data_IF_794543921490
#
_entry.id   IF_794543921490
#
_cell.length_a   1.000
_cell.length_b   1.000
_cell.length_c   1.000
_cell.angle_alpha   90.00
_cell.angle_beta   90.00
_cell.angle_gamma   90.00
#
_symmetry.space_group_name_H-M   'P 1'
#
loop_
_entity.id
_entity.type
_entity.pdbx_description
1 polymer ?
#
# COMPACT_ATOMS: atom_id res chain seq x y z
N UNK A 1 -6.19 -7.87 -8.92
CA UNK A 1 -6.53 -6.44 -8.93
C UNK A 1 -4.93 -6.29 -8.39
N UNK A 2 -4.09 -5.02 -8.99
CA UNK A 2 -2.57 -4.71 -8.44
C UNK A 2 -2.75 -3.53 -7.67
N UNK A 3 -2.27 -2.91 -6.70
CA UNK A 3 -2.13 -1.92 -6.19
C UNK A 3 -0.60 -1.26 -5.57
N UNK A 4 -0.13 -0.36 -6.47
CA UNK A 4 1.30 -0.11 -5.58
C UNK A 4 1.56 1.03 -5.25
N UNK A 5 2.51 0.80 -4.16
CA UNK A 5 2.70 2.45 -3.13
C UNK A 5 3.76 1.81 -3.11
N UNK A 6 4.94 2.29 -3.91
CA UNK A 6 6.17 2.40 -3.75
C UNK A 6 7.07 2.65 -2.58
N UNK A 7 7.88 1.53 -1.81
CA UNK A 7 8.31 0.00 -2.57
C UNK A 7 7.53 -0.98 -2.40
N UNK A 8 5.92 -0.94 -1.88
CA UNK A 8 4.97 -2.27 -1.88
C UNK A 8 4.22 -2.33 -3.10
N UNK A 9 3.90 -3.63 -3.69
CA UNK A 9 3.00 -3.89 -4.38
C UNK A 9 1.96 -4.58 -3.73
N UNK A 10 0.67 -4.53 -3.66
CA UNK A 10 -0.59 -5.41 -3.20
C UNK A 10 -1.02 -6.36 -4.47
N UNK A 11 -1.35 -7.40 -4.11
CA UNK A 11 -2.02 -8.49 -5.60
C UNK A 11 -2.88 -9.43 -5.21
N UNK A 12 -4.07 -9.31 -5.83
CA UNK A 12 -5.62 -10.26 -5.44
C UNK A 12 -5.25 -11.78 -6.53
N UNK A 13 -5.13 -12.70 -6.24
CA UNK A 13 -4.15 -13.90 -6.76
C UNK A 13 -5.70 -14.55 -7.19
N UNK A 14 -5.75 -15.73 -8.28
CA UNK A 14 -6.79 -16.00 -8.32
C UNK A 14 -7.86 -16.64 -7.79
N UNK A 15 -6.97 -17.14 -6.15
CA UNK A 15 -7.55 -17.69 -4.91
C UNK A 15 -7.99 -16.80 -4.31
N UNK A 16 -8.38 -15.32 -4.80
CA UNK A 16 -8.87 -14.38 -3.76
C UNK A 16 -8.22 -14.08 -2.67
N UNK A 17 -6.73 -14.73 -2.32
CA UNK A 17 -5.63 -14.14 -1.85
C UNK A 17 -4.65 -13.08 -1.88
N UNK A 18 -5.06 -12.10 -1.13
CA UNK A 18 -4.18 -10.90 -0.77
C UNK A 18 -2.58 -10.86 -0.62
N UNK A 19 -1.99 -10.86 -1.54
CA UNK A 19 -0.78 -10.61 -1.11
C UNK A 19 -0.11 -9.31 -1.18
N UNK A 20 0.97 -9.39 -0.25
CA UNK A 20 1.72 -7.99 -0.08
C UNK A 20 3.54 -8.26 -0.56
N UNK A 21 3.87 -7.15 -1.02
CA UNK A 21 5.26 -7.74 -2.10
C UNK A 21 6.28 -6.34 -2.35
N UNK A 22 7.19 -6.78 -1.59
CA UNK A 22 8.15 -5.44 -1.59
C UNK A 22 9.03 -5.55 -3.23
N UNK A 23 9.05 -4.69 -3.63
CA UNK A 23 9.91 -4.74 -5.09
C UNK A 23 10.66 -3.44 -4.71
N UNK A 24 11.96 -3.99 -5.18
CA UNK A 24 12.92 -2.82 -5.06
C UNK A 24 13.41 -2.77 -6.64
N UNK A 25 13.59 -1.15 -6.58
CA UNK A 25 13.80 -0.55 -8.44
C UNK A 25 15.40 -0.50 -8.47
N UNK A 26 16.30 -1.05 -9.12
CA UNK A 26 17.64 -0.77 -9.12
C UNK A 26 17.67 -0.35 -10.69
N UNK A 27 19.15 0.60 -10.98
CA UNK A 27 19.24 0.90 -12.00
C UNK A 27 20.28 0.57 -12.74
N UNK A 28 20.63 -0.69 -13.64
CA UNK A 28 21.68 -1.12 -14.53
C UNK A 28 22.32 -0.72 -15.71
N UNK A 29 22.87 0.62 -15.73
CA UNK A 29 23.32 1.90 -16.76
C UNK A 29 22.09 2.07 -16.99
N UNK A 30 21.57 2.01 -18.43
CA UNK A 30 20.45 2.50 -18.75
C UNK A 30 18.86 1.60 -18.57
N UNK A 31 19.32 0.66 -18.45
CA UNK A 31 18.09 -0.20 -17.81
C UNK A 31 17.30 -0.18 -15.87
N UNK A 32 15.93 -0.18 -16.63
CA UNK A 32 15.11 -0.03 -15.15
C UNK A 32 14.59 -1.22 -14.81
N UNK A 33 15.20 -1.95 -13.46
CA UNK A 33 15.43 -3.23 -13.34
C UNK A 33 13.94 -3.24 -12.13
N UNK A 34 12.99 -4.22 -11.72
CA UNK A 34 12.16 -4.42 -10.51
C UNK A 34 12.61 -5.89 -10.09
N UNK A 35 13.00 -6.01 -9.03
CA UNK A 35 12.82 -7.47 -8.10
C UNK A 35 12.16 -7.34 -6.99
N UNK A 36 10.90 -8.63 -6.37
CA UNK A 36 10.58 -8.69 -5.61
C UNK A 36 11.70 -9.37 -4.52
N UNK A 37 11.23 -8.25 -3.51
CA UNK A 37 12.74 -8.97 -3.04
C UNK A 37 11.79 -9.72 -1.22
N UNK A 38 10.89 -9.25 -1.05
CA UNK A 38 9.92 -9.80 -0.30
C UNK A 38 8.64 -10.11 -0.15
N UNK A 39 7.97 -11.12 0.45
CA UNK A 39 6.43 -11.30 0.06
C UNK A 39 5.73 -11.69 1.12
N UNK A 40 4.68 -11.65 2.10
CA UNK A 40 3.47 -11.52 2.67
C UNK A 40 2.55 -11.98 1.90
N UNK A 41 1.38 -12.34 2.98
CA UNK A 41 0.54 -12.33 2.63
C UNK A 41 -0.35 -11.25 3.42
N UNK A 42 -1.46 -10.49 3.27
CA UNK A 42 -2.01 -9.71 4.12
C UNK A 42 -2.79 -10.62 5.12
N UNK A 43 -3.26 -11.89 5.16
CA UNK A 43 -3.65 -12.93 6.06
C UNK A 43 -3.07 -12.54 7.32
N UNK A 44 -1.91 -12.93 6.93
CA UNK A 44 -0.95 -13.22 8.11
C UNK A 44 0.09 -11.90 9.27
N UNK A 45 -0.68 -10.15 8.42
CA UNK A 45 -0.26 -8.82 9.05
C UNK A 45 -1.60 -8.85 10.12
N UNK A 46 -0.90 -8.99 10.87
CA UNK A 46 -1.46 -8.39 12.69
C UNK A 46 -2.20 -7.29 12.78
N UNK A 47 -0.85 -6.37 12.45
CA UNK A 47 -1.21 -5.15 12.31
C UNK A 47 0.00 -4.19 11.61
N UNK A 48 -0.40 -2.95 11.11
CA UNK A 48 0.00 -1.83 10.99
C UNK A 48 0.52 -0.37 11.51
N UNK A 49 2.01 -0.20 11.45
CA UNK A 49 1.76 1.14 13.17
C UNK A 49 2.39 2.38 12.14
N UNK A 50 1.84 3.35 12.06
CA UNK A 50 2.23 4.99 11.57
C UNK A 50 3.27 5.33 12.34
N UNK A 51 3.59 4.57 13.60
CA UNK A 51 4.68 5.42 14.02
C UNK A 51 4.23 6.15 15.06
N UNK A 52 4.05 7.93 14.65
CA UNK A 52 3.81 9.44 14.85
C UNK A 52 3.03 9.53 13.52
N UNK A 53 1.61 9.62 14.20
CA UNK A 53 0.17 10.13 13.38
C UNK A 53 0.33 11.93 13.31
N UNK A 54 1.56 12.52 13.82
CA UNK A 54 1.20 13.87 14.22
C UNK A 54 2.37 14.64 13.48
N UNK A 55 3.30 14.03 12.86
CA UNK A 55 4.65 14.26 12.26
C UNK A 55 4.51 13.76 10.39
N UNK A 56 5.10 14.48 9.90
CA UNK A 56 5.36 14.23 8.40
C UNK A 56 6.47 13.37 8.17
N UNK A 57 6.41 11.91 8.52
CA UNK A 57 6.86 10.85 8.67
C UNK A 57 6.63 9.98 7.81
N UNK A 58 7.64 9.57 6.78
CA UNK A 58 7.23 8.36 5.79
C UNK A 58 7.31 6.73 6.70
N UNK A 59 7.77 6.99 7.83
CA UNK A 59 8.05 5.70 8.65
C UNK A 59 7.10 4.45 8.81
N UNK A 60 6.75 3.61 9.13
CA UNK A 60 6.02 2.64 9.60
C UNK A 60 6.29 1.58 9.77
N UNK A 61 5.62 0.48 10.85
CA UNK A 61 5.98 -1.13 11.08
C UNK A 61 5.07 -1.63 9.99
N UNK A 62 5.54 -2.86 10.15
CA UNK A 62 4.34 -4.31 9.79
C UNK A 62 4.84 -4.70 10.66
N UNK A 63 3.00 -5.54 11.44
CA UNK A 63 3.38 -6.84 12.54
C UNK A 63 3.20 -8.00 11.55
N UNK A 64 4.04 -9.40 11.34
CA UNK A 64 3.69 -9.84 11.65
C UNK A 64 3.76 -11.21 11.88
N UNK A 65 4.42 -12.04 12.36
CA UNK A 65 5.19 -13.67 13.31
C UNK A 65 6.59 -12.64 13.78
N UNK A 66 6.75 -11.22 12.78
CA UNK A 66 8.32 -10.20 13.18
C UNK A 66 7.38 -8.96 12.89
N UNK A 67 8.51 -8.34 13.82
CA UNK A 67 8.36 -6.66 13.11
C UNK A 67 9.10 -6.26 12.21
N UNK A 68 8.50 -5.59 10.88
CA UNK A 68 9.44 -5.16 9.75
C UNK A 68 9.00 -3.70 10.08
N UNK A 69 10.29 -3.11 9.82
CA UNK A 69 10.23 -1.48 10.11
C UNK A 69 10.55 -0.96 8.48
N UNK A 70 9.75 -0.02 8.21
CA UNK A 70 9.83 0.86 6.23
C UNK A 70 9.82 1.69 6.55
N UNK A 71 10.51 2.29 5.42
CA UNK A 71 9.97 4.05 5.52
C UNK A 71 9.25 3.66 3.54
N UNK A 72 8.36 4.36 3.44
CA UNK A 72 7.27 4.55 2.19
C UNK A 72 8.02 6.05 1.87
N UNK A 73 7.51 5.65 0.24
CA UNK A 73 8.35 6.86 -0.58
C UNK A 73 8.11 8.10 0.28
N UNK A 74 7.16 8.64 0.87
CA UNK A 74 6.41 9.90 1.28
C UNK A 74 5.55 9.19 2.35
N UNK A 75 5.07 10.52 3.09
CA UNK A 75 3.72 10.34 4.49
C UNK A 75 2.50 10.11 3.30
N UNK A 76 2.56 10.84 2.46
CA UNK A 76 1.35 10.32 1.43
C UNK A 76 0.84 9.07 1.03
N UNK A 77 2.31 8.29 0.54
CA UNK A 77 2.28 7.09 0.02
C UNK A 77 2.06 6.02 1.57
N UNK A 78 2.80 6.21 2.55
CA UNK A 78 2.45 5.63 3.82
C UNK A 78 1.11 5.49 4.19
N UNK A 79 -0.05 6.63 3.90
CA UNK A 79 -1.41 6.98 4.11
C UNK A 79 -1.98 5.74 3.14
N UNK A 80 -1.83 6.14 1.69
CA UNK A 80 -2.41 5.22 1.06
C UNK A 80 -1.73 3.52 0.89
N UNK A 81 -0.59 2.78 0.91
CA UNK A 81 -0.77 2.17 1.34
C UNK A 81 -1.83 1.10 2.88
N UNK A 82 -1.73 1.83 3.55
CA UNK A 82 -2.33 1.81 4.89
C UNK A 82 -4.33 1.67 4.91
N UNK A 83 -4.27 2.27 3.96
CA UNK A 83 -5.70 2.13 3.08
C UNK A 83 -6.05 1.22 2.55
N UNK A 84 -5.14 1.23 1.34
CA UNK A 84 -5.18 0.27 0.05
C UNK A 84 -5.67 -1.39 1.50
N UNK A 85 -4.88 -1.32 1.96
CA UNK A 85 -4.60 -2.50 3.04
C UNK A 85 -5.88 -2.76 3.97
N UNK A 86 -6.32 -1.84 3.93
CA UNK A 86 -7.80 -2.01 4.87
C UNK A 86 -8.79 -2.13 4.07
N UNK A 87 -9.03 -1.75 3.10
CA UNK A 87 -9.55 -1.93 1.91
C UNK A 87 -10.05 -3.28 1.42
N UNK A 88 -8.31 -4.27 0.96
CA UNK A 88 -8.19 -5.67 0.76
C UNK A 88 -8.91 -6.31 2.00
N UNK A 89 -8.40 -5.62 2.73
CA UNK A 89 -8.96 -6.92 4.42
C UNK A 89 -10.21 -6.76 4.30
N UNK A 90 -11.27 -5.45 4.29
CA UNK A 90 -12.75 -5.45 3.72
C UNK A 90 -13.41 -6.30 3.15
N UNK A 91 -12.81 -6.64 1.52
CA UNK A 91 -13.36 -7.13 0.94
C UNK A 91 -12.61 -8.33 0.28
N UNK A 92 -11.85 -9.09 1.22
CA UNK A 92 -11.02 -10.43 0.47
C UNK A 92 -11.18 -11.27 1.98
N UNK A 93 -10.64 -10.51 3.77
CA UNK A 93 -10.32 -11.10 4.62
C UNK A 93 -11.69 -11.10 5.78
N UNK A 94 -12.23 -9.82 5.97
CA UNK A 94 -12.84 -9.87 7.09
C UNK A 94 -12.24 -10.06 8.28
N UNK A 95 -11.39 -9.80 8.74
CA UNK A 95 -10.20 -9.47 10.06
C UNK A 95 -10.31 -8.66 10.69
N UNK A 96 -10.13 -8.34 12.05
CA UNK A 96 -9.80 -7.38 12.39
C UNK A 96 -8.31 -6.93 12.44
N UNK A 97 -8.01 -6.30 11.40
CA UNK A 97 -6.97 -5.46 11.10
C UNK A 97 -6.64 -4.28 11.46
N UNK A 98 -5.89 -4.34 12.53
CA UNK A 98 -4.88 -3.26 13.77
C UNK A 98 -4.80 -2.27 12.94
N UNK A 99 -5.12 -0.86 12.62
CA UNK A 99 -3.99 0.29 12.16
C UNK A 99 -4.31 1.09 12.95
N UNK A 100 -2.79 1.44 13.49
CA UNK A 100 -2.49 2.03 14.83
C UNK A 100 -1.49 3.69 14.18
N UNK A 101 -1.69 4.42 14.73
CA UNK A 101 -1.04 5.79 14.88
C UNK A 101 -1.11 6.16 13.38
N UNK A 102 -2.05 6.08 12.82
CA UNK A 102 -2.37 6.74 11.72
C UNK A 102 -3.91 7.86 12.32
N UNK A 103 -3.55 8.97 11.66
CA UNK A 103 -5.06 9.78 11.62
C UNK A 103 -5.84 9.33 10.94
N UNK A 104 -6.87 8.80 11.23
CA UNK A 104 -7.80 8.40 11.16
C UNK A 104 -9.14 9.12 9.90
N UNK A 105 -8.71 10.37 10.28
CA UNK A 105 -9.25 11.03 9.16
C UNK A 105 -9.10 10.88 7.77
N UNK A 106 -7.62 10.21 7.57
CA UNK A 106 -7.15 10.10 6.60
C UNK A 106 -7.00 8.67 5.84
N UNK A 107 -7.97 7.90 6.81
CA UNK A 107 -7.63 6.50 6.77
C UNK A 107 -9.24 6.14 6.12
N UNK A 108 -9.76 6.52 6.86
CA UNK A 108 -11.66 6.24 6.07
C UNK A 108 -12.08 6.83 5.27
N UNK A 109 -12.47 6.48 4.53
CA UNK A 109 -12.88 6.52 2.86
C UNK A 109 -14.10 7.53 3.37
N UNK A 110 -14.89 7.54 3.87
CA UNK A 110 -16.34 8.45 4.65
C UNK A 110 -15.89 9.62 5.05
N UNK A 111 -14.97 9.94 5.54
CA UNK A 111 -13.98 11.34 6.32
C UNK A 111 -13.72 12.24 5.03
N UNK A 112 -12.88 11.25 3.69
CA UNK A 112 -12.24 11.86 2.96
C UNK A 112 -13.01 12.25 2.17
N UNK A 113 -14.25 12.12 1.99
CA UNK A 113 -15.42 12.55 0.53
C UNK A 113 -16.57 13.76 1.50
N UNK A 114 -16.23 14.19 2.89
CA UNK A 114 -16.92 14.98 3.71
C UNK A 114 -15.83 16.26 3.60
N UNK A 115 -14.89 16.57 3.13
CA UNK A 115 -13.64 17.47 2.98
C UNK A 115 -14.06 18.15 1.81
N UNK A 116 -14.38 19.53 2.07
CA UNK A 116 -14.75 20.31 0.53
C UNK A 116 -13.63 20.13 -0.35
N UNK A 117 -12.56 19.78 -0.10
CA UNK A 117 -11.47 19.58 -1.50
C UNK A 117 -11.55 17.94 -2.82
N UNK A 118 -12.69 17.91 -2.50
CA UNK A 118 -13.22 16.62 -3.70
C UNK A 118 -12.19 16.44 -5.25
N UNK A 119 -11.53 18.15 -5.78
CA UNK A 119 -11.10 18.11 -6.94
C UNK A 119 -9.46 17.61 -6.54
N UNK A 120 -8.75 17.80 -5.99
CA UNK A 120 -8.10 16.70 -4.98
C UNK A 120 -7.84 15.49 -4.89
N UNK A 121 -8.85 14.93 -4.69
CA UNK A 121 -8.85 13.47 -4.29
C UNK A 121 -9.30 12.90 -5.23
N UNK A 122 -10.16 13.34 -6.35
CA UNK A 122 -10.26 13.05 -7.69
C UNK A 122 -8.83 12.93 -8.56
N UNK A 123 -8.40 13.55 -8.29
CA UNK A 123 -7.01 13.95 -9.50
C UNK A 123 -5.99 12.51 -8.47
N UNK A 124 -6.01 12.57 -7.21
CA UNK A 124 -5.56 11.84 -6.34
C UNK A 124 -5.50 10.15 -7.12
N UNK A 125 -6.90 9.93 -7.23
CA UNK A 125 -7.52 8.71 -8.05
C UNK A 125 -6.96 8.42 -9.13
N UNK A 126 -7.02 9.02 -9.94
CA UNK A 126 -6.45 9.12 -11.57
C UNK A 126 -5.19 9.15 -11.47
N UNK A 127 -4.22 10.28 -10.60
CA UNK A 127 -3.03 9.50 -10.48
C UNK A 127 -2.56 8.30 -10.28
N UNK A 128 -3.26 7.57 -8.89
CA UNK A 128 -3.24 6.41 -8.44
C UNK A 128 -3.60 5.13 -9.41
N UNK A 129 -4.89 5.57 -9.94
CA UNK A 129 -5.30 4.68 -11.20
C UNK A 129 -3.98 4.10 -12.52
N UNK A 130 -3.51 5.34 -12.37
CA UNK A 130 -2.54 5.78 -13.37
C UNK A 130 -1.27 4.57 -13.23
N UNK A 131 -0.54 4.96 -12.25
CA UNK A 131 0.58 4.27 -11.31
C UNK A 131 0.28 2.87 -11.69
N UNK A 132 -1.19 2.26 -10.82
CA UNK A 132 -0.97 0.92 -10.66
C UNK A 132 -0.93 0.32 -12.28
N UNK A 133 -2.03 1.03 -13.58
CA UNK A 133 -1.86 0.98 -14.60
C UNK A 133 -0.29 0.36 -15.18
N UNK A 134 0.36 1.82 -15.42
CA UNK A 134 1.75 1.48 -15.45
C UNK A 134 2.58 0.38 -14.89
N UNK A 135 2.54 0.41 -13.67
CA UNK A 135 3.38 -0.86 -13.04
C UNK A 135 3.00 -2.33 -13.36
N UNK A 136 1.47 -2.36 -13.57
CA UNK A 136 0.82 -3.58 -14.00
C UNK A 136 1.33 -4.08 -15.20
N UNK A 137 2.14 -2.61 -16.61
CA UNK A 137 2.65 -2.81 -17.66
C UNK A 137 3.94 -3.79 -17.22
N UNK A 138 4.96 -3.25 -16.59
CA UNK A 138 6.10 -3.18 -15.75
C UNK A 138 6.22 -4.41 -14.88
N UNK A 139 5.22 -5.19 -14.50
CA UNK A 139 5.64 -6.73 -13.81
C UNK A 139 4.94 -7.91 -15.03
N UNK A 140 6.42 -8.91 -15.16
CA UNK A 140 6.16 -9.67 -16.08
C UNK A 140 4.87 -10.30 -15.31
N UNK A 141 4.48 -10.62 -16.58
CA UNK A 141 3.23 -11.80 -16.35
C UNK A 141 3.42 -13.20 -16.10
N UNK A 142 2.78 -13.92 -15.04
CA UNK A 142 3.29 -15.32 -14.85
C UNK A 142 2.81 -16.37 -16.04
N UNK A 143 4.03 -16.80 -16.74
CA UNK A 143 3.57 -17.74 -17.41
C UNK A 143 2.64 -19.07 -16.96
#
# INVERSE_FOLDING_TARGET
MYYICNPFCLAVTKGEEVQISMVKHFRIGLDEKYEISEKWFLDDLEMIDGKEADTDNPWFDMHFKKVYSWEAYSCASKYAFARTLNKLNEMYLHKDLKIVNFDFTYINEEALWSSSNGDCVVLMRICFYASNLLCLSLCPLPG
#
